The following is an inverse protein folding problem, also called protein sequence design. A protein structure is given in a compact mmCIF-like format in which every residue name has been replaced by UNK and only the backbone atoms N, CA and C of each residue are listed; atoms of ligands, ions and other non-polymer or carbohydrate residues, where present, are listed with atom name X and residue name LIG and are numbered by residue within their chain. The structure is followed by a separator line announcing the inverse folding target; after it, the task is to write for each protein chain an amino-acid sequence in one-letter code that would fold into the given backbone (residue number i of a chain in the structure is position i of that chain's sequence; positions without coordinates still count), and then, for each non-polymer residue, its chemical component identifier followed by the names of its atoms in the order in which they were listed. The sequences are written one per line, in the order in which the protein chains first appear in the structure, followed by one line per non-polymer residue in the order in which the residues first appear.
data_IF_637579441182
#
_entry.id   IF_637579441182
#
_cell.length_a   1.000
_cell.length_b   1.000
_cell.length_c   1.000
_cell.angle_alpha   90.00
_cell.angle_beta   90.00
_cell.angle_gamma   90.00
#
_symmetry.space_group_name_H-M   'P 1'
#
loop_
_entity.id
_entity.type
_entity.pdbx_description
1 polymer ?
#
# COMPACT_ATOMS: atom_id res chain seq x y z
N UNK A 1 1.68 -7.67 -3.08
CA UNK A 1 0.35 -6.62 -3.44
C UNK A 1 -0.60 -7.01 -3.25
N UNK A 2 -1.76 -6.46 -2.43
CA UNK A 2 -2.58 -6.55 -1.99
C UNK A 2 -3.34 -5.62 -1.64
N UNK A 3 -4.51 -5.50 -2.37
CA UNK A 3 -5.67 -3.91 -2.60
C UNK A 3 -7.03 -4.30 -1.89
N UNK A 4 -7.43 -3.65 -0.64
CA UNK A 4 -8.84 -3.93 0.16
C UNK A 4 -9.66 -2.27 -0.42
N UNK A 5 -10.75 -3.09 -1.24
CA UNK A 5 -11.57 -1.71 -1.77
C UNK A 5 -12.86 -1.76 -0.82
N UNK A 6 -13.03 -0.43 -0.47
CA UNK A 6 -14.11 0.16 0.89
C UNK A 6 -15.22 0.83 -0.27
N UNK A 7 -16.69 0.78 0.51
CA UNK A 7 -17.56 1.88 -0.05
C UNK A 7 -17.44 3.03 0.36
N UNK A 8 -17.58 4.14 0.09
CA UNK A 8 -17.29 5.24 0.07
C UNK A 8 -18.20 5.79 1.76
N UNK A 9 -17.34 6.80 2.16
CA UNK A 9 -17.88 7.68 3.42
C UNK A 9 -17.85 7.12 4.66
N UNK A 10 -16.91 5.96 4.98
CA UNK A 10 -17.33 5.03 6.14
C UNK A 10 -16.34 4.77 6.80
N UNK A 11 -16.38 5.29 8.41
CA UNK A 11 -15.26 5.44 9.44
C UNK A 11 -14.56 4.80 9.47
N UNK A 12 -13.96 4.07 10.18
CA UNK A 12 -13.17 2.98 10.72
C UNK A 12 -14.30 2.20 11.75
N UNK A 13 -14.76 3.05 12.58
CA UNK A 13 -16.11 2.72 13.41
C UNK A 13 -17.69 2.33 13.17
N UNK A 14 -17.53 3.22 11.45
CA UNK A 14 -18.82 2.33 10.71
C UNK A 14 -18.46 1.37 9.94
N UNK A 15 -17.37 1.07 9.55
CA UNK A 15 -16.88 -0.33 9.36
C UNK A 15 -17.13 -1.42 9.79
N UNK A 16 -16.92 -1.04 11.19
CA UNK A 16 -17.24 -2.46 12.09
C UNK A 16 -18.28 -2.62 12.47
N UNK A 17 -20.11 -1.52 12.44
CA UNK A 17 -21.00 -1.43 13.09
C UNK A 17 -22.45 -1.43 11.77
N UNK A 18 -22.26 -1.03 10.40
CA UNK A 18 -22.97 -1.30 9.17
C UNK A 18 -22.89 -2.28 8.45
N UNK A 19 -24.25 -3.09 8.04
CA UNK A 19 -23.92 -3.69 6.65
C UNK A 19 -23.42 -3.02 5.69
N UNK A 20 -23.04 -3.27 4.67
CA UNK A 20 -22.45 -2.98 3.58
C UNK A 20 -23.56 -2.71 1.99
N UNK A 21 -23.95 -2.15 1.45
CA UNK A 21 -23.83 -2.66 -0.12
C UNK A 21 -23.11 -2.94 -0.88
N UNK A 22 -23.34 -3.71 -1.89
CA UNK A 22 -22.42 -4.51 -2.80
C UNK A 22 -21.67 -3.10 -3.76
N UNK A 23 -20.48 -2.93 -3.81
CA UNK A 23 -19.83 -1.97 -4.67
C UNK A 23 -20.55 -1.74 -5.97
N UNK A 24 -20.87 -1.06 -6.58
CA UNK A 24 -21.38 -0.44 -7.77
C UNK A 24 -20.83 -1.19 -9.04
N UNK A 25 -21.85 -1.81 -9.34
CA UNK A 25 -20.83 -2.30 -10.73
C UNK A 25 -20.18 -1.41 -12.20
N UNK A 26 -20.17 -0.54 -12.06
CA UNK A 26 -19.34 1.19 -12.49
C UNK A 26 -18.22 1.12 -11.95
N UNK A 27 -18.24 1.14 -10.35
CA UNK A 27 -16.55 1.21 -9.91
C UNK A 27 -15.97 0.20 -9.59
N UNK A 28 -16.27 -1.58 -9.88
CA UNK A 28 -16.22 -2.40 -9.66
C UNK A 28 -15.47 -2.65 -11.48
N UNK A 29 -15.91 -2.17 -12.78
CA UNK A 29 -15.23 -2.20 -13.89
C UNK A 29 -14.12 -1.25 -13.78
N UNK A 30 -13.82 -0.26 -12.84
CA UNK A 30 -12.89 0.84 -13.15
C UNK A 30 -11.82 -0.08 -12.37
N UNK A 31 -12.05 -0.49 -11.24
CA UNK A 31 -11.12 -1.24 -10.47
C UNK A 31 -10.36 -2.22 -11.47
N UNK A 32 -11.20 -3.06 -11.93
CA UNK A 32 -11.03 -4.39 -12.77
C UNK A 32 -9.83 -3.41 -14.36
N UNK A 33 -9.91 -2.18 -14.82
CA UNK A 33 -9.82 -1.84 -15.74
C UNK A 33 -8.64 -1.22 -15.16
N UNK A 34 -8.11 -1.24 -13.97
CA UNK A 34 -6.59 -0.16 -13.54
C UNK A 34 -5.82 -1.28 -13.07
N UNK A 35 -6.49 -2.56 -12.26
CA UNK A 35 -5.76 -3.80 -11.92
C UNK A 35 -5.53 -4.24 -13.59
N UNK A 36 -5.64 -4.37 -14.25
CA UNK A 36 -5.05 -4.72 -15.74
C UNK A 36 -4.19 -4.25 -16.39
N UNK A 37 -3.94 -2.61 -15.83
CA UNK A 37 -3.15 -1.63 -16.84
C UNK A 37 -1.84 -1.55 -15.20
N UNK A 38 -1.94 -2.13 -14.39
CA UNK A 38 -1.39 -2.73 -13.15
C UNK A 38 -0.47 -3.99 -13.44
N UNK A 39 -1.28 -4.95 -13.40
CA UNK A 39 -1.04 -6.64 -13.84
C UNK A 39 -1.74 -7.29 -14.64
N UNK A 40 -1.60 -8.39 -15.56
CA UNK A 40 -2.52 -8.92 -16.25
C UNK A 40 -2.95 -10.05 -15.50
N UNK A 41 -2.34 -10.65 -14.72
CA UNK A 41 -2.48 -11.88 -13.57
C UNK A 41 -2.96 -11.74 -12.30
N UNK A 42 -4.07 -10.60 -11.86
CA UNK A 42 -4.84 -10.18 -11.07
C UNK A 42 -6.01 -11.31 -10.56
N UNK A 43 -5.78 -11.34 -9.47
CA UNK A 43 -7.11 -12.04 -8.56
C UNK A 43 -7.73 -11.49 -7.93
N UNK A 44 -9.57 -10.71 -7.87
CA UNK A 44 -10.33 -10.11 -7.54
C UNK A 44 -11.46 -10.89 -7.06
N UNK A 45 -11.44 -10.86 -5.69
CA UNK A 45 -12.18 -12.17 -4.77
C UNK A 45 -13.06 -11.12 -3.57
N UNK A 46 -14.45 -11.30 -3.57
CA UNK A 46 -15.32 -10.87 -2.29
C UNK A 46 -14.35 -11.75 -0.89
N UNK A 47 -14.79 -10.61 0.48
CA UNK A 47 -13.76 -11.25 1.67
C UNK A 47 -14.43 -10.58 2.45
N UNK A 48 -15.21 -11.12 3.66
CA UNK A 48 -15.46 -10.25 4.94
C UNK A 48 -14.76 -9.45 5.11
N UNK A 49 -14.34 -8.26 5.57
CA UNK A 49 -13.78 -7.80 6.54
C UNK A 49 -14.21 -6.95 8.18
N UNK A 50 -15.46 -7.50 8.22
CA UNK A 50 -16.71 -6.80 9.45
C UNK A 50 -17.05 -7.50 10.42
N UNK A 51 -17.04 -7.08 11.68
CA UNK A 51 -17.79 -7.75 12.81
C UNK A 51 -19.36 -8.66 12.17
N UNK A 52 -19.43 -7.61 12.14
CA UNK A 52 -21.06 -8.62 12.06
C UNK A 52 -21.66 -9.13 10.82
N UNK A 53 -22.85 -9.94 10.37
CA UNK A 53 -23.25 -10.48 9.38
C UNK A 53 -23.09 -9.74 7.90
N UNK A 54 -22.44 -10.38 7.21
CA UNK A 54 -22.60 -9.95 5.56
C UNK A 54 -21.45 -8.39 5.21
N UNK A 55 -20.24 -8.65 5.37
CA UNK A 55 -19.67 -7.39 5.37
C UNK A 55 -18.66 -7.67 3.76
N UNK A 56 -19.21 -8.24 2.52
CA UNK A 56 -18.51 -8.56 1.29
C UNK A 56 -17.99 -7.33 0.66
N UNK A 57 -16.24 -7.25 0.71
CA UNK A 57 -15.51 -6.37 0.27
C UNK A 57 -14.85 -7.25 -0.49
N UNK A 58 -14.36 -6.19 -1.37
CA UNK A 58 -13.33 -6.51 -2.74
C UNK A 58 -11.89 -6.07 -2.35
N UNK A 59 -11.09 -7.74 -2.21
CA UNK A 59 -9.66 -8.25 -1.80
C UNK A 59 -9.24 -8.69 -3.26
N UNK A 60 -8.21 -7.30 -3.77
CA UNK A 60 -7.83 -8.20 -4.54
C UNK A 60 -5.98 -8.45 -4.51
N UNK A 61 -5.47 -9.57 -5.38
CA UNK A 61 -4.31 -9.47 -5.01
C UNK A 61 -4.01 -9.47 -6.70
N UNK A 62 -2.69 -8.97 -6.44
CA UNK A 62 -1.74 -8.37 -8.03
C UNK A 62 0.04 -9.16 -7.91
N UNK A 63 -0.45 -10.54 -8.22
CA UNK A 63 0.24 -11.43 -8.50
C UNK A 63 2.09 -11.42 -8.81
N UNK A 64 1.37 -10.51 -10.20
CA UNK A 64 3.12 -10.58 -10.89
C UNK A 64 3.90 -9.26 -10.22
N UNK A 65 3.46 -8.19 -9.85
CA UNK A 65 4.23 -7.63 -8.63
C UNK A 65 5.30 -8.30 -7.78
N UNK A 66 4.81 -9.06 -7.38
CA UNK A 66 5.71 -9.81 -6.29
C UNK A 66 7.08 -10.42 -6.45
N UNK A 67 7.39 -9.70 -8.09
CA UNK A 67 8.16 -10.69 -8.38
C UNK A 67 9.58 -9.94 -8.18
N UNK A 68 8.90 -8.32 -8.01
CA UNK A 68 10.40 -7.61 -7.84
C UNK A 68 10.73 -7.32 -6.30
N UNK A 69 10.12 -7.59 -5.59
CA UNK A 69 10.46 -7.55 -4.11
C UNK A 69 11.57 -7.43 -3.34
N UNK A 70 12.98 -7.91 -4.05
CA UNK A 70 14.12 -8.35 -3.25
C UNK A 70 14.90 -6.77 -3.13
N UNK A 71 15.20 -6.16 -2.15
CA UNK A 71 16.26 -5.14 -2.19
C UNK A 71 17.34 -4.26 -3.39
N UNK A 72 17.82 -5.34 -3.80
CA UNK A 72 18.58 -5.29 -4.74
C UNK A 72 17.83 -4.96 -6.34
N UNK A 73 16.87 -5.30 -6.14
CA UNK A 73 16.49 -4.97 -7.63
C UNK A 73 15.45 -3.66 -7.44
N UNK A 74 15.07 -2.63 -6.20
CA UNK A 74 14.90 -1.58 -6.64
C UNK A 74 15.38 -0.77 -7.38
N UNK A 75 16.78 -0.47 -7.13
CA UNK A 75 17.65 -0.11 -7.55
C UNK A 75 17.97 0.45 -9.32
N UNK A 76 17.32 -1.08 -9.58
CA UNK A 76 17.43 -1.99 -11.13
C UNK A 76 15.83 -1.01 -11.53
N UNK A 77 15.08 -1.21 -10.75
CA UNK A 77 13.88 -0.92 -11.65
C UNK A 77 13.39 0.37 -10.97
N UNK A 78 13.92 1.47 -10.35
CA UNK A 78 13.01 2.55 -9.76
C UNK A 78 11.64 3.33 -10.32
N UNK A 79 12.12 3.09 -11.69
CA UNK A 79 10.99 3.37 -13.39
C UNK A 79 9.91 2.84 -13.23
N UNK A 80 9.68 1.60 -13.20
CA UNK A 80 8.78 0.29 -13.32
C UNK A 80 7.82 0.84 -11.66
N UNK A 81 8.46 0.78 -10.99
CA UNK A 81 8.40 0.70 -9.07
C UNK A 81 7.39 2.08 -9.26
N UNK A 82 8.34 3.13 -9.94
CA UNK A 82 7.16 4.29 -10.05
C UNK A 82 6.24 4.50 -10.66
N UNK A 83 6.33 3.95 -11.55
CA UNK A 83 4.66 3.97 -12.54
C UNK A 83 3.42 2.61 -12.15
N UNK A 84 4.24 2.20 -11.07
CA UNK A 84 2.97 1.18 -9.97
C UNK A 84 2.56 2.03 -9.31
N UNK A 85 2.94 2.75 -8.30
CA UNK A 85 3.12 3.93 -7.50
C UNK A 85 2.17 4.81 -8.41
N UNK A 86 2.33 5.32 -9.69
CA UNK A 86 1.71 6.70 -9.82
C UNK A 86 0.24 5.96 -10.48
N UNK A 87 0.05 4.60 -11.02
CA UNK A 87 -1.26 4.02 -11.32
C UNK A 87 -2.19 3.78 -10.37
N UNK A 88 -1.67 3.31 -9.03
CA UNK A 88 -2.02 3.31 -7.93
C UNK A 88 -2.37 4.43 -7.30
N UNK A 89 -1.95 5.65 -7.12
CA UNK A 89 -2.18 7.07 -6.65
C UNK A 89 -3.59 7.36 -7.58
N UNK A 90 -3.75 6.94 -9.00
CA UNK A 90 -4.58 7.32 -9.74
C UNK A 90 -5.84 6.27 -9.63
N UNK A 91 -5.43 5.05 -8.98
CA UNK A 91 -6.41 4.31 -8.19
C UNK A 91 -7.51 4.97 -7.40
N UNK A 92 -6.05 5.46 -6.12
CA UNK A 92 -6.63 5.84 -4.90
C UNK A 92 -7.53 7.04 -5.40
N UNK A 93 -7.28 8.11 -6.19
CA UNK A 93 -8.19 9.32 -6.32
C UNK A 93 -9.20 9.08 -6.67
N UNK A 94 -9.39 7.87 -7.88
CA UNK A 94 -10.69 8.13 -8.39
C UNK A 94 -12.03 6.58 -7.67
N UNK A 95 -11.24 5.72 -6.81
CA UNK A 95 -11.94 4.91 -5.73
C UNK A 95 -11.93 5.65 -4.37
N UNK A 96 -12.88 6.23 -3.43
CA UNK A 96 -12.77 7.09 -2.87
C UNK A 96 -12.20 6.03 -1.37
N UNK A 97 -12.08 4.73 -1.52
CA UNK A 97 -11.42 3.95 -0.20
C UNK A 97 -10.84 2.64 -1.07
N UNK A 98 -9.43 2.56 -1.08
CA UNK A 98 -8.44 0.94 -0.80
C UNK A 98 -7.44 1.24 -0.02
N UNK A 99 -7.37 0.20 0.84
CA UNK A 99 -6.17 0.22 1.73
C UNK A 99 -5.39 -0.85 1.05
N UNK A 100 -4.20 -0.93 1.19
CA UNK A 100 -2.99 -1.54 0.56
C UNK A 100 -1.80 -1.83 1.27
N UNK A 101 -1.41 -3.04 1.02
CA UNK A 101 -0.48 -3.29 1.29
C UNK A 101 1.29 -2.46 1.31
N UNK A 102 1.76 -3.37 2.78
CA UNK A 102 3.34 -2.42 2.45
C UNK A 102 3.69 -2.51 1.01
N UNK A 103 3.73 -3.59 0.30
CA UNK A 103 4.51 -3.68 -1.26
C UNK A 103 3.71 -2.79 -2.21
N UNK A 104 2.37 -2.03 -2.29
CA UNK A 104 2.21 -1.11 -2.90
C UNK A 104 2.58 0.66 -1.76
N UNK A 105 2.79 0.24 -0.77
CA UNK A 105 3.08 1.52 -0.25
C UNK A 105 4.57 1.68 -0.29
N UNK A 106 5.38 1.25 -0.36
CA UNK A 106 6.80 0.99 -1.24
C UNK A 106 6.62 1.96 -2.31
N UNK A 107 5.96 1.47 -3.68
CA UNK A 107 5.85 1.61 -5.04
C UNK A 107 5.23 3.29 -4.70
N UNK A 108 4.56 3.64 -4.20
CA UNK A 108 3.77 4.76 -4.12
C UNK A 108 5.18 5.72 -3.22
N UNK A 109 6.41 5.29 -2.01
CA UNK A 109 7.03 5.78 -1.84
C UNK A 109 8.17 6.21 -2.98
N UNK A 110 8.24 5.10 -3.85
CA UNK A 110 9.26 5.27 -4.82
C UNK A 110 8.91 6.65 -5.55
N UNK A 111 7.40 6.28 -6.11
CA UNK A 111 6.76 7.40 -7.15
C UNK A 111 7.17 8.84 -6.65
N UNK A 112 6.93 9.05 -5.41
CA UNK A 112 7.05 9.95 -4.20
C UNK A 112 8.21 10.50 -4.12
N UNK A 113 9.43 10.10 -3.91
CA UNK A 113 10.69 10.81 -4.07
C UNK A 113 11.09 10.63 -5.58
N UNK A 114 10.75 9.96 -6.43
CA UNK A 114 11.55 10.32 -7.85
C UNK A 114 10.96 11.45 -8.63
N UNK A 115 9.69 12.15 -7.70
CA UNK A 115 8.87 13.49 -8.21
C UNK A 115 9.73 14.15 -7.20
N UNK A 116 9.84 14.13 -6.38
CA UNK A 116 11.08 15.01 -5.24
C UNK A 116 12.26 15.52 -5.22
N UNK A 117 13.09 14.41 -6.12
CA UNK A 117 14.65 13.82 -6.24
C UNK A 117 14.62 13.75 -7.80
N UNK A 118 16.34 13.94 -8.30
CA UNK A 118 16.76 13.27 -9.20
C UNK A 118 17.34 12.15 -8.98
N UNK A 119 16.65 10.89 -8.93
CA UNK A 119 17.17 9.50 -8.42
C UNK A 119 17.76 8.92 -9.40
N UNK A 120 19.75 8.91 -9.21
CA UNK A 120 20.02 7.92 -9.72
C UNK A 120 20.70 6.34 -9.03
N UNK A 121 20.41 6.49 -7.43
CA UNK A 121 20.31 5.12 -6.99
C UNK A 121 19.50 5.38 -5.90
N UNK A 122 18.97 4.20 -5.64
CA UNK A 122 17.78 3.80 -4.64
C UNK A 122 17.84 3.05 -3.78
N UNK A 123 18.22 2.95 -2.31
CA UNK A 123 18.52 1.79 -1.17
C UNK A 123 17.67 2.06 -0.42
N UNK A 124 16.42 1.18 -0.01
CA UNK A 124 15.54 0.91 1.25
C UNK A 124 17.04 0.04 2.12
N UNK A 125 16.68 1.40 2.99
CA UNK A 125 17.91 0.76 4.44
C UNK A 125 17.53 -0.07 5.54
N UNK A 126 15.50 0.18 6.05
CA UNK A 126 15.30 0.00 6.82
C UNK A 126 13.80 0.00 6.18
N UNK A 127 13.08 -1.22 6.86
CA UNK A 127 11.03 -0.97 6.90
C UNK A 127 10.97 -1.46 7.91
N UNK A 128 9.50 -0.82 8.40
CA UNK A 128 8.90 -0.88 9.78
C UNK A 128 7.20 -0.90 10.01
N UNK A 129 6.87 -1.70 10.20
CA UNK A 129 4.93 -1.58 10.00
C UNK A 129 4.78 -1.30 11.45
N UNK A 130 3.54 -0.53 11.41
CA UNK A 130 2.64 -0.20 12.61
C UNK A 130 0.89 -0.82 12.21
N UNK A 131 0.70 -1.72 12.91
CA UNK A 131 -0.69 -1.95 12.56
C UNK A 131 -1.49 -1.59 13.23
N UNK A 132 -2.53 -0.48 13.49
CA UNK A 132 -3.21 0.03 14.18
C UNK A 132 -4.47 -0.85 14.93
N UNK A 133 -5.00 -1.96 13.60
CA UNK A 133 -6.48 -2.62 14.34
C UNK A 133 -5.16 -3.92 13.59
N UNK A 134 -5.53 -5.11 14.76
CA UNK A 134 -6.06 -6.62 14.16
C UNK A 134 -7.28 -6.98 14.33
N UNK A 135 -7.61 -7.42 13.01
CA UNK A 135 -8.70 -7.85 12.88
C UNK A 135 -8.83 -9.25 12.90
N UNK A 136 -7.90 -9.83 12.80
CA UNK A 136 -7.63 -11.54 13.36
C UNK A 136 -7.94 -12.25 14.49
N UNK A 137 -8.40 -11.03 15.59
CA UNK A 137 -8.69 -11.41 16.80
C UNK A 137 -10.24 -11.55 16.70
N UNK A 138 -10.81 -11.22 15.92
CA UNK A 138 -12.51 -11.33 15.60
C UNK A 138 -12.62 -12.30 14.52
N UNK A 139 -11.60 -12.74 13.86
CA UNK A 139 -12.79 -13.88 12.88
C UNK A 139 -11.51 -14.85 12.85
N UNK A 140 -11.98 -16.01 12.67
CA UNK A 140 -11.91 -17.65 13.44
C UNK A 140 -10.80 -18.19 12.25
N UNK A 141 -11.42 -17.63 11.07
CA UNK A 141 -10.74 -18.19 9.84
C UNK A 141 -9.79 -16.72 9.14
N UNK A 142 -9.18 -16.55 9.74
CA UNK A 142 -8.22 -15.07 9.80
C UNK A 142 -7.21 -15.52 10.53
N UNK A 143 -5.59 -15.55 9.45
CA UNK A 143 -4.61 -14.84 10.26
C UNK A 143 -3.81 -13.45 10.09
N UNK A 144 -3.28 -13.29 11.68
CA UNK A 144 -2.57 -12.46 11.82
C UNK A 144 -1.68 -11.99 10.67
N UNK A 145 -1.03 -13.10 9.98
CA UNK A 145 -0.08 -12.72 8.51
C UNK A 145 -0.68 -11.97 7.72
N UNK A 146 -2.36 -12.17 7.63
CA UNK A 146 -2.74 -11.84 6.22
C UNK A 146 -3.64 -10.47 5.72
N UNK A 147 -2.72 -9.90 5.30
CA UNK A 147 -3.20 -8.49 4.64
C UNK A 147 -4.79 -7.68 5.43
N UNK A 148 -5.79 -8.84 5.02
CA UNK A 148 -7.16 -8.53 5.29
C UNK A 148 -7.22 -8.70 6.67
N UNK A 149 -6.51 -8.88 7.78
CA UNK A 149 -6.70 -8.89 8.93
C UNK A 149 -6.02 -7.72 9.36
N UNK A 150 -5.32 -6.73 8.72
CA UNK A 150 -4.19 -5.96 9.24
C UNK A 150 -4.77 -4.40 8.06
N UNK A 151 -5.43 -4.03 7.80
CA UNK A 151 -6.19 -3.23 6.67
C UNK A 151 -5.33 -1.71 6.86
N UNK A 152 -5.60 -1.19 8.24
CA UNK A 152 -5.33 -0.25 9.05
C UNK A 152 -3.73 0.01 9.19
N UNK A 153 -3.12 0.32 8.55
CA UNK A 153 -1.36 -0.35 9.02
C UNK A 153 -0.81 1.16 8.32
N UNK A 154 0.54 1.36 8.94
CA UNK A 154 1.42 2.69 8.98
C UNK A 154 2.68 2.19 8.44
N UNK A 155 3.34 2.24 7.47
CA UNK A 155 4.22 1.56 7.15
C UNK A 155 5.48 2.94 7.01
N UNK A 156 6.69 2.61 7.49
CA UNK A 156 7.63 3.55 7.47
C UNK A 156 9.08 2.96 6.61
N UNK A 157 9.49 3.95 5.69
CA UNK A 157 10.68 3.53 4.87
C UNK A 157 11.92 4.70 5.30
N UNK A 158 12.95 3.91 5.65
CA UNK A 158 13.89 5.06 5.78
C UNK A 158 14.92 4.59 4.27
N UNK A 159 15.01 5.46 3.40
CA UNK A 159 15.99 5.23 2.26
C UNK A 159 17.02 6.16 2.06
N UNK A 160 18.36 5.45 1.61
CA UNK A 160 19.45 6.40 1.12
C UNK A 160 18.95 6.07 -0.70
N UNK A 161 19.33 7.72 -1.21
CA UNK A 161 19.32 8.29 -2.47
C UNK A 161 20.69 9.14 -2.81
N UNK A 162 20.78 8.60 -3.56
CA UNK A 162 22.15 9.04 -4.33
C UNK A 162 23.45 8.72 -3.87
N UNK A 163 23.47 7.87 -2.88
CA UNK A 163 24.39 7.95 -1.21
C UNK A 163 24.72 9.11 -0.45
N UNK A 164 23.64 9.94 -1.25
CA UNK A 164 23.74 11.59 -0.50
C UNK A 164 22.71 11.77 0.60
N UNK A 165 21.67 11.45 0.40
CA UNK A 165 20.58 11.52 1.37
C UNK A 165 20.13 10.47 2.21
N UNK A 166 19.40 10.44 3.20
CA UNK A 166 18.86 10.30 4.02
C UNK A 166 17.68 9.90 4.12
N UNK A 167 16.76 9.83 4.05
CA UNK A 167 14.87 10.12 4.42
C UNK A 167 14.23 9.24 4.57
N UNK A 168 13.42 9.78 5.95
CA UNK A 168 12.11 9.13 6.43
C UNK A 168 10.67 9.52 5.77
N UNK A 169 10.34 8.53 5.30
CA UNK A 169 9.13 8.48 4.61
C UNK A 169 8.09 7.53 5.43
N UNK A 170 6.74 8.11 5.97
CA UNK A 170 5.51 7.32 6.72
C UNK A 170 4.99 7.37 5.46
N UNK A 171 4.12 6.25 5.31
CA UNK A 171 2.84 5.78 3.76
C UNK A 171 1.74 4.90 5.00
N UNK A 172 0.31 5.56 5.37
CA UNK A 172 -0.46 5.20 5.92
C UNK A 172 -1.19 3.87 4.34
N UNK A 173 -1.81 3.29 4.87
CA UNK A 173 -2.56 2.26 3.99
C UNK A 173 -3.60 2.78 3.35
N UNK A 174 -3.95 3.58 3.43
CA UNK A 174 -5.30 5.07 2.78
C UNK A 174 -4.40 5.54 1.93
N UNK A 175 -3.31 5.54 1.68
CA UNK A 175 -2.54 6.71 0.27
C UNK A 175 -1.77 7.77 1.31
N UNK A 176 -2.33 7.95 2.85
CA UNK A 176 -1.76 9.49 3.03
C UNK A 176 -0.04 9.16 3.36
N UNK A 177 0.85 10.02 2.77
CA UNK A 177 2.20 10.19 2.64
C UNK A 177 2.59 11.00 3.77
N UNK A 178 3.93 11.27 4.35
CA UNK A 178 4.22 12.15 5.28
C UNK A 178 5.82 11.92 4.98
N UNK A 179 6.80 13.13 4.94
CA UNK A 179 7.91 12.88 4.93
C UNK A 179 7.98 13.30 6.76
N UNK A 180 9.13 12.60 7.32
CA UNK A 180 9.37 12.39 8.59
C UNK A 180 10.46 13.31 9.02
N UNK A 181 11.30 12.64 8.43
CA UNK A 181 12.81 13.74 8.27
C UNK A 181 14.05 13.33 7.27
N UNK A 182 14.57 14.07 7.33
CA UNK A 182 15.61 14.17 5.77
C UNK A 182 16.98 14.64 6.57
N UNK A 183 17.63 13.78 5.99
CA UNK A 183 19.29 13.79 6.77
C UNK A 183 20.36 13.84 5.75
N UNK A 184 21.42 14.52 5.45
CA UNK A 184 22.71 14.30 4.64
C UNK A 184 23.27 13.22 4.87
N UNK A 185 23.86 12.05 4.48
CA UNK A 185 24.67 11.10 4.41
C UNK A 185 25.98 11.24 5.00
N UNK A 186 26.79 12.09 4.75
CA UNK A 186 27.69 12.99 4.93
C UNK A 186 27.66 13.40 6.36
N UNK A 187 26.76 13.83 6.72
CA UNK A 187 26.20 14.37 8.47
C UNK A 187 26.69 13.49 9.52
N UNK A 188 27.00 12.43 9.48
CA UNK A 188 27.69 11.94 10.64
C UNK A 188 26.93 10.82 11.15
N UNK A 189 25.71 10.27 11.46
CA UNK A 189 25.08 9.92 11.77
C UNK A 189 25.13 8.50 11.51
N UNK A 190 26.50 7.96 11.89
CA UNK A 190 26.50 6.14 12.29
C UNK A 190 25.49 5.91 13.04
N UNK A 191 24.23 4.67 12.33
CA UNK A 191 23.19 3.83 12.99
C UNK A 191 24.47 2.77 13.24
N UNK A 192 24.62 2.69 14.60
CA UNK A 192 25.55 1.55 15.26
C UNK A 192 24.59 -0.36 15.11
#
# INVERSE_FOLDING_TARGET
MELIFIPKDISSEELMNSPFTEIQSKELKNINRILSEIDNEYSLKTANIGKGADFNLFHAIVLSASIFFMGDKIDKNIEAWGKIGEKIKRLLTKTKIAYFDVDIALSIAIDYLSKKHNIKSLHLIKRADLVMDDLSLFFSDRKSSDFISKPCSVYYFLFQINNEIIEIISIRSDGKIRNLEKFDSNSGFFID
#
